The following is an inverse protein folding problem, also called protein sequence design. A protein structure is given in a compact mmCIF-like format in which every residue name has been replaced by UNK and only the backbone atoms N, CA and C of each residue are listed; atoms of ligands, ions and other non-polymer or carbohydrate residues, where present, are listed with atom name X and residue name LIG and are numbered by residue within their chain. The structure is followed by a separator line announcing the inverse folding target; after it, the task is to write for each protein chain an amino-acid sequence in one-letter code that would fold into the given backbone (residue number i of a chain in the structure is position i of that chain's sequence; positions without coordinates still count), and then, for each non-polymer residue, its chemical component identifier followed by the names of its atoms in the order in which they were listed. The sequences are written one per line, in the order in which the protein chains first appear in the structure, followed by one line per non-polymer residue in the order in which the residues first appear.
data_IF_567347421977
#
_entry.id   IF_567347421977
#
_cell.length_a   1.000
_cell.length_b   1.000
_cell.length_c   1.000
_cell.angle_alpha   90.00
_cell.angle_beta   90.00
_cell.angle_gamma   90.00
#
_symmetry.space_group_name_H-M   'P 1'
#
loop_
_entity.id
_entity.type
_entity.pdbx_description
1 polymer ?
#
# COMPACT_ATOMS: atom_id res chain seq x y z
N UNK A 1 0.82 1.73 2.75
CA UNK A 1 2.16 2.56 2.25
C UNK A 1 2.26 3.18 1.77
N UNK A 2 3.08 4.11 1.44
CA UNK A 2 2.95 5.57 1.05
C UNK A 2 4.63 5.56 0.83
N UNK A 3 4.71 7.04 -0.21
CA UNK A 3 6.09 7.34 -0.62
C UNK A 3 6.87 7.54 0.41
N UNK A 4 6.85 7.86 1.73
CA UNK A 4 7.46 7.92 2.59
C UNK A 4 8.45 6.67 3.00
N UNK A 5 7.02 5.58 3.47
CA UNK A 5 6.97 4.24 3.65
C UNK A 5 6.59 3.44 2.49
N UNK A 6 6.69 3.15 1.55
CA UNK A 6 6.48 1.81 0.36
C UNK A 6 6.65 0.84 0.89
N UNK A 7 7.49 0.21 1.69
CA UNK A 7 8.05 -1.30 2.35
C UNK A 7 8.53 -1.76 0.77
N UNK A 8 8.42 -1.89 -0.18
CA UNK A 8 9.23 -1.98 -1.24
C UNK A 8 10.80 -1.41 -1.14
N UNK A 9 11.34 -2.50 -2.20
CA UNK A 9 12.72 -1.76 -2.91
C UNK A 9 12.60 -0.39 -3.71
N UNK A 10 13.29 0.88 -4.09
CA UNK A 10 13.35 1.94 -4.55
C UNK A 10 12.47 1.66 -6.00
N UNK A 11 13.37 0.65 -6.74
CA UNK A 11 12.90 -0.12 -7.64
C UNK A 11 11.48 -0.79 -7.79
N UNK A 12 11.78 -1.30 -7.02
CA UNK A 12 10.29 -2.39 -6.82
C UNK A 12 9.03 -1.36 -6.87
N UNK A 13 9.07 -0.59 -6.24
CA UNK A 13 7.87 0.21 -5.52
C UNK A 13 7.94 1.22 -6.83
N UNK A 14 8.73 2.11 -7.69
CA UNK A 14 8.43 2.34 -8.91
C UNK A 14 7.95 1.89 -10.36
N UNK A 15 8.06 0.40 -9.97
CA UNK A 15 7.37 -0.76 -11.44
C UNK A 15 5.96 -0.65 -10.85
N UNK A 16 6.09 -0.70 -9.51
CA UNK A 16 4.78 -1.16 -8.92
C UNK A 16 3.56 0.11 -9.36
N UNK A 17 4.61 1.18 -8.65
CA UNK A 17 3.46 3.00 -9.42
C UNK A 17 3.61 2.95 -11.07
N UNK A 18 4.51 2.01 -11.83
CA UNK A 18 4.10 2.50 -13.19
C UNK A 18 3.26 1.61 -13.91
N UNK A 19 2.60 0.21 -13.13
CA UNK A 19 1.54 -0.32 -13.30
C UNK A 19 -0.11 0.48 -13.37
N UNK A 20 0.17 1.54 -12.47
CA UNK A 20 -0.63 2.35 -12.15
C UNK A 20 -0.90 3.64 -13.25
N UNK A 21 0.16 4.10 -13.01
CA UNK A 21 0.28 5.47 -14.33
C UNK A 21 -0.37 4.55 -15.74
N UNK A 22 -0.10 3.11 -15.89
CA UNK A 22 -0.71 2.88 -17.02
C UNK A 22 -1.83 2.88 -17.21
N UNK A 23 -2.69 2.32 -16.06
CA UNK A 23 -3.96 2.16 -16.05
C UNK A 23 -4.82 3.19 -15.80
N UNK A 24 -3.92 4.71 -15.23
CA UNK A 24 -4.37 6.11 -14.82
C UNK A 24 -4.71 6.10 -16.39
N UNK A 25 -3.73 6.01 -17.46
CA UNK A 25 -3.41 6.81 -19.27
C UNK A 25 -4.44 5.81 -19.97
N UNK A 26 -5.18 4.65 -19.26
CA UNK A 26 -5.64 3.70 -20.29
C UNK A 26 -7.03 4.62 -19.70
N UNK A 27 -7.48 4.99 -18.77
CA UNK A 27 -8.69 5.91 -17.97
C UNK A 27 -9.07 7.07 -18.54
N UNK A 28 -7.51 7.57 -18.48
CA UNK A 28 -8.17 9.15 -19.16
C UNK A 28 -8.27 8.92 -20.36
N UNK A 29 -7.52 8.16 -21.22
CA UNK A 29 -7.73 8.15 -22.47
C UNK A 29 -9.29 7.86 -23.33
N UNK A 30 -9.66 6.87 -22.46
CA UNK A 30 -11.26 6.42 -22.62
C UNK A 30 -12.37 7.48 -21.93
N UNK A 31 -11.54 7.98 -21.04
CA UNK A 31 -12.36 9.22 -20.42
C UNK A 31 -12.98 10.77 -21.61
N UNK A 32 -11.24 10.79 -22.28
CA UNK A 32 -11.42 11.74 -23.14
C UNK A 32 -12.02 11.32 -24.55
N UNK A 33 -12.09 9.85 -24.98
CA UNK A 33 -12.54 9.29 -26.37
C UNK A 33 -14.08 9.69 -26.05
N UNK A 34 -14.66 9.23 -24.94
CA UNK A 34 -15.75 9.54 -24.65
C UNK A 34 -16.02 10.69 -23.88
N UNK A 35 -15.44 11.64 -23.91
CA UNK A 35 -16.13 12.93 -23.25
C UNK A 35 -17.86 13.67 -23.48
N UNK A 36 -18.23 13.50 -24.79
CA UNK A 36 -19.69 13.67 -25.23
C UNK A 36 -20.29 12.84 -24.39
N UNK A 37 -19.92 11.57 -23.95
CA UNK A 37 -20.86 10.33 -23.63
C UNK A 37 -20.99 10.27 -22.06
N UNK A 38 -20.16 11.16 -21.17
CA UNK A 38 -20.02 11.05 -20.15
C UNK A 38 -20.95 12.10 -18.98
N UNK A 39 -21.22 11.52 -17.81
CA UNK A 39 -22.47 11.95 -17.46
C UNK A 39 -21.44 12.71 -16.11
N UNK A 40 -21.07 14.06 -16.92
CA UNK A 40 -19.75 14.44 -15.85
C UNK A 40 -20.49 14.67 -14.36
N UNK A 41 -21.49 15.17 -13.79
CA UNK A 41 -21.76 14.87 -12.67
C UNK A 41 -21.67 13.88 -11.92
N UNK A 42 -21.88 12.24 -12.47
CA UNK A 42 -21.64 11.14 -11.85
C UNK A 42 -20.66 10.83 -11.61
N UNK A 43 -19.24 11.16 -12.41
CA UNK A 43 -18.02 11.11 -12.62
C UNK A 43 -17.27 11.55 -11.91
N UNK A 44 -17.88 13.12 -11.73
CA UNK A 44 -16.96 13.85 -10.83
C UNK A 44 -17.32 13.41 -8.99
N UNK A 45 -19.04 12.92 -8.90
CA UNK A 45 -18.89 12.44 -7.69
C UNK A 45 -19.16 11.34 -7.73
N UNK A 46 -18.54 10.23 -8.34
CA UNK A 46 -17.48 9.14 -8.10
C UNK A 46 -16.26 9.07 -7.87
N UNK A 47 -15.73 10.37 -8.35
CA UNK A 47 -14.31 10.65 -8.36
C UNK A 47 -14.42 11.23 -6.11
N UNK A 48 -15.59 12.19 -6.33
CA UNK A 48 -15.02 12.94 -5.12
C UNK A 48 -15.38 12.11 -3.83
N UNK A 49 -16.48 10.93 -3.82
CA UNK A 49 -17.23 10.85 -2.67
C UNK A 49 -15.84 9.71 -2.01
N UNK A 50 -14.93 9.41 -2.82
CA UNK A 50 -13.63 8.45 -2.62
C UNK A 50 -12.67 8.91 -1.03
N UNK A 51 -12.24 10.35 -1.45
CA UNK A 51 -11.83 11.01 -0.37
C UNK A 51 -12.53 12.18 0.31
N UNK A 52 -13.76 11.97 0.30
CA UNK A 52 -14.69 12.56 0.96
C UNK A 52 -15.18 11.90 2.36
N UNK A 53 -15.24 10.40 1.53
CA UNK A 53 -15.23 9.79 2.93
C UNK A 53 -14.13 8.93 3.64
N UNK A 54 -13.32 8.14 2.61
CA UNK A 54 -12.04 8.12 3.44
C UNK A 54 -10.82 8.77 3.69
N UNK A 55 -10.57 10.01 2.98
CA UNK A 55 -9.32 10.55 2.82
C UNK A 55 -9.66 12.28 3.90
N UNK A 56 -10.44 12.50 3.83
CA UNK A 56 -10.89 14.26 4.42
C UNK A 56 -11.16 13.69 5.67
N UNK A 57 -11.91 12.94 6.48
CA UNK A 57 -12.45 12.99 8.07
C UNK A 57 -11.19 12.50 8.31
N UNK A 58 -10.38 11.47 8.18
CA UNK A 58 -8.70 11.51 8.67
C UNK A 58 -7.54 12.48 8.80
N UNK A 59 -7.34 13.22 7.81
CA UNK A 59 -6.53 13.87 7.62
C UNK A 59 -7.10 15.80 8.33
N UNK A 60 -8.41 15.97 8.37
CA UNK A 60 -9.05 16.95 9.56
C UNK A 60 -8.36 15.93 10.69
N UNK A 61 -8.93 15.34 11.09
CA UNK A 61 -8.61 14.75 12.63
C UNK A 61 -6.98 14.66 13.13
N UNK A 62 -5.91 14.17 12.33
CA UNK A 62 -4.73 14.72 12.20
C UNK A 62 -4.11 15.75 12.66
N UNK A 63 -4.45 16.49 11.84
CA UNK A 63 -3.98 17.81 11.93
C UNK A 63 -4.72 18.82 12.85
N UNK A 64 -5.74 18.20 13.78
CA UNK A 64 -6.69 18.42 15.06
C UNK A 64 -5.60 17.94 15.85
N UNK A 65 -5.15 16.67 16.08
CA UNK A 65 -4.39 15.90 16.88
C UNK A 65 -3.28 16.20 18.28
N UNK A 66 -2.71 17.16 17.52
CA UNK A 66 -1.54 17.97 17.72
C UNK A 66 -0.28 16.75 17.80
N UNK A 67 -0.12 15.70 18.06
CA UNK A 67 0.61 14.01 18.18
C UNK A 67 0.50 13.41 17.09
N UNK A 68 -0.38 13.61 16.45
CA UNK A 68 -0.16 12.87 15.10
C UNK A 68 -0.94 11.62 15.33
N UNK A 69 -1.69 11.20 16.54
CA UNK A 69 -2.45 10.03 17.23
C UNK A 69 -3.71 10.46 16.76
N UNK A 70 -4.60 9.25 15.70
CA UNK A 70 -6.02 9.55 15.21
C UNK A 70 -6.44 7.76 15.82
N UNK A 71 -7.51 8.18 15.82
CA UNK A 71 -8.37 6.75 15.85
C UNK A 71 -8.19 5.70 14.55
N UNK A 72 -7.99 4.49 14.97
CA UNK A 72 -8.36 3.64 13.36
C UNK A 72 -9.54 3.43 12.81
N UNK A 73 -10.76 4.18 12.99
CA UNK A 73 -11.31 4.54 12.14
C UNK A 73 -11.15 5.34 10.92
N UNK A 74 -10.36 6.02 10.97
CA UNK A 74 -9.81 6.70 9.90
C UNK A 74 -9.13 6.16 8.57
N UNK A 75 -8.42 4.93 9.30
CA UNK A 75 -7.34 4.46 8.95
C UNK A 75 -8.36 2.90 8.09
N UNK A 76 -9.67 2.69 8.71
CA UNK A 76 -10.73 1.68 8.19
C UNK A 76 -11.57 2.34 7.01
N UNK A 77 -11.82 3.58 7.45
CA UNK A 77 -12.27 4.56 6.25
C UNK A 77 -11.68 4.63 5.11
N UNK A 78 -10.02 5.09 5.32
CA UNK A 78 -9.78 5.52 3.60
C UNK A 78 -9.09 4.13 3.10
N UNK A 79 -8.98 2.97 3.85
CA UNK A 79 -9.19 1.40 3.43
C UNK A 79 -9.89 0.84 2.71
N UNK A 80 -11.14 1.25 2.93
CA UNK A 80 -12.33 0.80 2.73
C UNK A 80 -12.38 1.85 1.17
N UNK A 81 -12.84 2.56 1.41
CA UNK A 81 -12.38 3.66 -0.15
C UNK A 81 -11.67 3.42 -1.01
N UNK A 82 -10.64 3.30 -0.81
CA UNK A 82 -9.23 3.27 -1.21
C UNK A 82 -8.99 1.55 -1.56
N UNK A 83 -10.29 0.95 -1.52
CA UNK A 83 -10.37 -0.34 -1.56
C UNK A 83 -10.46 -0.95 -3.53
N UNK A 84 -9.89 -1.35 -4.04
CA UNK A 84 -10.34 -1.98 -5.44
C UNK A 84 -11.67 -2.67 -5.43
N UNK A 85 -11.16 -3.33 -4.37
CA UNK A 85 -12.42 -4.55 -4.15
C UNK A 85 -13.84 -3.32 -3.81
N UNK A 86 -13.88 -2.33 -2.84
CA UNK A 86 -15.19 -1.74 -2.98
C UNK A 86 -15.52 -1.04 -3.80
N UNK A 87 -14.30 -0.46 -4.81
CA UNK A 87 -14.64 0.26 -5.87
C UNK A 87 -15.36 -0.68 -7.27
N UNK A 88 -14.33 -1.72 -7.17
CA UNK A 88 -15.03 -3.14 -8.44
C UNK A 88 -16.52 -3.52 -7.49
N UNK A 89 -16.57 -3.05 -6.64
CA UNK A 89 -18.28 -4.01 -6.15
C UNK A 89 -19.28 -2.74 -6.28
N UNK A 90 -18.77 -1.25 -6.26
CA UNK A 90 -19.53 -0.02 -6.27
C UNK A 90 -20.50 -0.20 -8.02
N UNK A 91 -18.85 -0.32 -8.90
CA UNK A 91 -19.47 -0.20 -10.32
C UNK A 91 -19.88 -1.22 -10.97
N UNK A 92 -19.87 -2.92 -9.78
CA UNK A 92 -20.82 -3.90 -10.32
C UNK A 92 -21.74 -3.77 -9.92
N UNK A 93 -22.61 -3.12 -9.11
CA UNK A 93 -24.17 -2.89 -8.10
C UNK A 93 -24.61 -1.91 -8.90
N UNK A 94 -23.72 -0.43 -9.66
CA UNK A 94 -23.90 0.33 -10.86
C UNK A 94 -24.54 -0.32 -12.05
N UNK A 95 -23.46 -1.13 -12.45
CA UNK A 95 -23.58 -2.03 -14.08
C UNK A 95 -25.05 -2.42 -13.73
N UNK A 96 -25.67 -3.09 -12.65
CA UNK A 96 -26.84 -3.79 -12.03
C UNK A 96 -27.67 -2.91 -12.35
N UNK A 97 -27.72 -2.06 -11.31
CA UNK A 97 -28.72 -1.01 -11.19
C UNK A 97 -29.49 0.22 -12.15
N UNK A 98 -28.41 0.43 -12.83
CA UNK A 98 -28.79 1.85 -13.91
C UNK A 98 -27.99 1.38 -14.70
N UNK A 99 -27.14 0.51 -14.80
CA UNK A 99 -26.36 -0.57 -16.54
C UNK A 99 -24.99 0.36 -16.59
N UNK A 100 -24.52 -0.06 -17.84
CA UNK A 100 -22.88 0.40 -17.95
C UNK A 100 -22.96 1.90 -17.81
N UNK A 101 -21.67 2.47 -18.01
CA UNK A 101 -21.52 4.09 -18.90
C UNK A 101 -19.97 4.37 -18.59
N UNK A 102 -20.05 5.28 -18.85
CA UNK A 102 -18.31 6.15 -19.03
C UNK A 102 -18.32 6.63 -17.72
N UNK A 103 -18.85 7.04 -16.66
CA UNK A 103 -18.42 7.70 -15.74
C UNK A 103 -18.24 6.55 -14.78
N UNK A 104 -18.09 5.92 -14.76
CA UNK A 104 -17.94 4.68 -13.83
C UNK A 104 -16.09 4.50 -13.55
N UNK A 105 -15.68 5.44 -15.10
CA UNK A 105 -14.01 5.69 -15.19
C UNK A 105 -13.78 6.07 -14.26
N UNK A 106 -14.33 7.33 -13.49
CA UNK A 106 -13.92 8.03 -12.64
C UNK A 106 -13.24 6.75 -11.09
N UNK A 107 -13.75 6.20 -11.27
CA UNK A 107 -13.44 5.21 -9.95
C UNK A 107 -11.87 4.36 -10.21
N UNK A 108 -11.50 3.68 -11.20
CA UNK A 108 -10.25 3.45 -11.68
C UNK A 108 -9.66 4.33 -11.86
N UNK A 109 -9.48 5.18 -12.24
CA UNK A 109 -9.14 6.86 -12.44
C UNK A 109 -8.66 7.61 -11.14
N UNK A 110 -9.52 7.54 -9.93
CA UNK A 110 -9.47 7.74 -8.57
C UNK A 110 -7.98 6.91 -8.22
N UNK A 111 -8.31 6.02 -8.13
CA UNK A 111 -7.26 4.80 -7.45
C UNK A 111 -6.06 4.67 -8.11
N UNK A 112 -5.99 4.75 -9.42
CA UNK A 112 -4.98 4.77 -10.55
C UNK A 112 -3.80 5.99 -10.26
N UNK A 113 -5.11 7.41 -10.39
CA UNK A 113 -3.89 8.34 -10.13
C UNK A 113 -3.47 8.71 -8.42
N UNK A 114 -4.02 8.05 -7.47
CA UNK A 114 -3.46 7.91 -6.16
C UNK A 114 -1.94 7.08 -5.79
N UNK A 115 -2.44 6.01 -6.60
CA UNK A 115 -0.91 4.56 -6.41
C UNK A 115 -0.16 5.29 -7.34
N UNK A 116 -0.43 5.66 -8.66
CA UNK A 116 0.69 5.87 -9.46
C UNK A 116 1.00 7.19 -9.64
N UNK A 117 0.77 8.89 -9.26
CA UNK A 117 1.02 10.16 -9.07
C UNK A 117 1.52 10.24 -7.72
N UNK A 118 0.88 9.44 -6.61
CA UNK A 118 1.18 9.79 -5.04
C UNK A 118 1.84 8.83 -4.39
N UNK A 119 2.02 7.60 -4.95
CA UNK A 119 2.31 6.75 -4.59
C UNK A 119 1.51 6.23 -3.24
N UNK A 120 0.47 6.86 -3.19
CA UNK A 120 -0.07 6.62 -1.57
C UNK A 120 -1.05 4.86 -2.03
N UNK A 121 -1.08 4.40 -1.08
CA UNK A 121 -1.44 2.56 -1.01
C UNK A 121 -2.21 2.31 0.39
N UNK A 122 -2.99 1.39 0.67
CA UNK A 122 -3.69 1.22 1.76
C UNK A 122 -2.87 1.86 3.17
N UNK A 123 -3.16 2.43 4.40
CA UNK A 123 -2.55 2.54 5.42
C UNK A 123 -2.34 1.79 5.87
N UNK A 124 -1.29 1.61 6.71
CA UNK A 124 -1.05 0.48 7.63
C UNK A 124 -1.00 1.40 8.85
N UNK A 125 -2.20 0.27 9.54
CA UNK A 125 -2.44 0.71 11.21
C UNK A 125 -1.12 0.61 11.70
N UNK A 126 0.01 0.71 11.43
CA UNK A 126 0.86 0.60 12.83
C UNK A 126 1.71 2.08 11.97
N UNK A 127 1.65 2.88 11.37
CA UNK A 127 2.43 4.14 10.44
C UNK A 127 1.13 5.13 10.74
N UNK A 128 1.80 6.29 10.71
CA UNK A 128 0.77 7.57 11.27
C UNK A 128 0.13 7.43 10.06
N UNK A 129 -0.69 8.55 9.88
CA UNK A 129 -2.01 8.40 8.84
C UNK A 129 -1.16 9.41 7.93
N UNK A 130 -0.87 10.46 8.11
CA UNK A 130 0.14 11.19 6.95
C UNK A 130 1.09 10.52 6.97
N UNK A 131 2.03 10.44 5.48
CA UNK A 131 3.06 10.25 5.31
C UNK A 131 4.30 11.05 6.13
N UNK A 132 5.00 9.66 6.96
CA UNK A 132 6.01 10.60 7.75
C UNK A 132 6.99 9.27 7.66
N UNK A 133 8.58 9.83 7.54
CA UNK A 133 9.17 9.10 7.43
C UNK A 133 9.46 8.19 8.60
N UNK A 134 9.68 6.74 8.50
CA UNK A 134 9.63 5.85 9.75
C UNK A 134 10.98 5.56 9.86
N UNK A 135 11.78 5.67 10.75
CA UNK A 135 13.25 4.99 11.43
C UNK A 135 13.18 3.67 10.74
N UNK A 136 12.86 2.92 11.44
CA UNK A 136 12.98 1.64 11.69
C UNK A 136 12.65 1.40 9.50
N UNK A 137 11.96 1.86 8.92
CA UNK A 137 12.08 1.46 7.41
C UNK A 137 13.79 2.19 6.96
N UNK A 138 13.65 3.26 7.17
CA UNK A 138 14.95 3.71 6.64
C UNK A 138 16.38 2.90 6.98
N UNK A 139 16.40 2.49 8.34
CA UNK A 139 17.58 1.21 8.42
C UNK A 139 17.48 0.41 7.46
N UNK A 140 16.23 -0.30 7.42
CA UNK A 140 16.19 -1.35 6.42
C UNK A 140 16.50 -1.55 5.20
N UNK A 141 16.23 0.05 4.43
CA UNK A 141 16.13 0.06 3.26
C UNK A 141 17.69 0.53 2.80
N UNK A 142 18.58 1.31 3.82
CA UNK A 142 19.84 1.50 4.01
C UNK A 142 20.57 0.18 3.73
N UNK A 143 20.23 -1.03 4.78
CA UNK A 143 21.05 -1.81 4.59
C UNK A 143 21.00 -2.98 3.13
N UNK A 144 19.27 -2.75 3.06
CA UNK A 144 19.37 -3.10 1.27
C UNK A 144 20.14 -3.04 0.29
N UNK A 145 20.03 -1.22 0.72
CA UNK A 145 20.97 -0.88 -0.29
C UNK A 145 22.19 -1.19 -0.60
N UNK A 146 22.81 -1.27 0.81
CA UNK A 146 24.60 -2.05 1.08
C UNK A 146 24.55 -3.05 -0.12
N UNK A 147 23.71 -4.11 -0.18
CA UNK A 147 24.00 -5.73 0.03
C UNK A 147 23.47 -5.67 -2.24
N UNK A 148 22.87 -4.78 -2.28
CA UNK A 148 22.20 -4.60 -4.24
C UNK A 148 23.36 -4.30 -4.54
N UNK A 149 24.53 -3.95 -4.35
CA UNK A 149 25.66 -3.03 -4.56
C UNK A 149 26.23 -5.02 -5.65
N UNK A 150 26.18 -6.19 -5.28
CA UNK A 150 26.44 -6.86 -6.18
C UNK A 150 25.64 -7.25 -7.15
N UNK A 151 26.33 -7.40 -8.65
CA UNK A 151 25.48 -8.29 -10.02
C UNK A 151 24.50 -9.50 -9.69
N UNK A 152 24.57 -10.17 -8.47
CA UNK A 152 23.63 -11.27 -8.52
C UNK A 152 23.33 -11.22 -7.03
N UNK A 153 21.62 -11.86 -6.45
CA UNK A 153 21.20 -12.29 -6.04
C UNK A 153 21.63 -12.85 -4.49
N UNK A 154 21.76 -12.14 -3.69
CA UNK A 154 22.49 -12.66 -2.26
C UNK A 154 21.99 -13.76 -1.80
N UNK A 155 22.92 -15.31 -1.23
CA UNK A 155 22.34 -16.24 -0.67
C UNK A 155 21.40 -15.97 0.57
N UNK A 156 20.23 -16.41 0.95
CA UNK A 156 19.68 -16.43 2.41
C UNK A 156 20.81 -16.30 3.39
N UNK A 157 20.94 -15.72 4.14
CA UNK A 157 22.01 -16.04 5.34
C UNK A 157 21.09 -17.09 6.20
N UNK A 158 21.53 -18.58 5.83
CA UNK A 158 20.57 -19.65 6.79
C UNK A 158 21.96 -19.01 7.85
N UNK A 159 21.04 -18.57 9.23
CA UNK A 159 21.43 -18.76 10.49
C UNK A 159 22.45 -20.04 11.09
N UNK A 160 23.49 -20.17 10.63
CA UNK A 160 23.75 -21.88 11.09
C UNK A 160 23.05 -21.96 12.70
N UNK A 161 21.87 -23.23 12.50
CA UNK A 161 21.20 -23.68 13.78
C UNK A 161 22.44 -24.15 14.79
N UNK A 162 22.09 -23.22 15.87
CA UNK A 162 23.07 -24.09 17.12
C UNK A 162 23.33 -25.79 17.00
N UNK A 163 23.96 -26.70 16.26
CA UNK A 163 24.20 -27.93 16.78
C UNK A 163 24.42 -27.98 18.21
N UNK A 164 22.78 -28.41 18.64
CA UNK A 164 23.67 -29.21 20.15
C UNK A 164 24.85 -29.95 20.21
N UNK A 165 25.90 -29.30 21.12
CA UNK A 165 27.29 -29.82 21.31
C UNK A 165 26.96 -31.16 22.32
N UNK A 166 27.40 -32.48 21.71
CA UNK A 166 26.71 -33.63 22.26
C UNK A 166 27.53 -33.87 24.08
N UNK A 167 26.82 -33.16 25.01
CA UNK A 167 27.46 -33.42 26.64
C UNK A 167 28.44 -34.53 26.50
N UNK A 168 30.06 -33.94 27.04
CA UNK A 168 30.98 -34.79 26.89
C UNK A 168 30.62 -36.00 28.19
N UNK A 169 30.80 -37.15 28.20
CA UNK A 169 30.11 -38.27 28.75
C UNK A 169 30.68 -37.79 29.71
N UNK A 170 30.21 -38.45 30.70
CA UNK A 170 30.39 -38.52 32.67
C UNK A 170 31.62 -39.81 32.09
N UNK A 171 32.49 -39.51 32.78
CA UNK A 171 33.79 -40.43 32.50
C UNK A 171 33.09 -41.30 34.23
N UNK A 172 32.97 -42.52 33.85
CA UNK A 172 32.90 -43.51 34.84
C UNK A 172 33.50 -43.76 35.70
N UNK A 173 33.20 -43.55 37.49
CA UNK A 173 33.69 -44.29 38.72
C UNK A 173 34.25 -45.46 38.16
N UNK A 174 35.23 -46.05 38.77
CA UNK A 174 35.73 -47.48 38.54
C UNK A 174 35.55 -47.97 40.16
N UNK A 175 35.18 -48.74 40.54
CA UNK A 175 35.29 -49.46 41.64
C UNK A 175 36.65 -49.30 42.55
N UNK A 176 36.58 -49.09 43.91
CA UNK A 176 38.01 -49.48 44.82
C UNK A 176 37.42 -50.37 45.51
N UNK A 177 37.80 -51.34 45.38
CA UNK A 177 37.54 -52.89 45.96
C UNK A 177 37.34 -53.23 47.62
#
# INVERSE_FOLDING_TARGET
MDQANPFETRTTFRLHRAEYLVGLAVCAGLMIAHAGEIRWPVALALFAYIDLIGYIPGAIAYRRSGDGRIPKVYYVLYNTMHSLITQGAVAALWCWLVGPEWALLALPLHLCADRGLFGNFLKPFALRFEPEAEPGYRRLTDGLRGRAAGRRVPVPVTAPVPVPVPAAGQAGSGPKG
#
